data_IF_818440643519
#
_entry.id   IF_818440643519
#
_cell.length_a   1.000
_cell.length_b   1.000
_cell.length_c   1.000
_cell.angle_alpha   90.00
_cell.angle_beta   90.00
_cell.angle_gamma   90.00
#
_symmetry.space_group_name_H-M   'P 1'
#
loop_
_entity.id
_entity.type
_entity.pdbx_description
1 polymer ?
#
# COMPACT_ATOMS: atom_id res chain seq x y z
N UNK A 1 31.97 -26.32 -18.15
CA UNK A 1 30.89 -25.28 -19.34
C UNK A 1 29.31 -25.97 -18.91
N UNK A 2 28.87 -25.49 -18.47
CA UNK A 2 27.23 -25.46 -17.54
C UNK A 2 26.47 -24.36 -18.44
N UNK A 3 25.89 -24.81 -18.91
CA UNK A 3 24.99 -23.68 -19.78
C UNK A 3 23.94 -23.79 -18.27
N UNK A 4 23.92 -22.28 -17.95
CA UNK A 4 22.69 -22.07 -16.91
C UNK A 4 21.74 -21.39 -18.39
N UNK A 5 20.93 -21.76 -18.90
CA UNK A 5 19.84 -21.29 -19.27
C UNK A 5 18.42 -21.13 -18.54
N UNK A 6 19.04 -20.46 -17.62
CA UNK A 6 18.21 -19.45 -16.76
C UNK A 6 17.74 -17.90 -17.58
N UNK A 7 17.04 -17.58 -18.24
CA UNK A 7 16.84 -16.62 -18.68
C UNK A 7 16.48 -15.87 -17.51
N UNK A 8 17.10 -15.21 -16.57
CA UNK A 8 16.94 -14.48 -16.06
C UNK A 8 16.12 -13.06 -16.04
N UNK A 9 15.03 -13.17 -15.58
CA UNK A 9 14.33 -11.75 -15.78
C UNK A 9 13.05 -11.97 -16.58
N UNK A 10 12.62 -13.23 -17.06
CA UNK A 10 11.37 -12.97 -18.08
C UNK A 10 10.14 -13.11 -17.22
N UNK A 11 9.75 -12.05 -16.82
CA UNK A 11 8.82 -11.37 -16.13
C UNK A 11 7.59 -11.83 -17.52
N UNK A 12 6.89 -12.66 -17.36
CA UNK A 12 4.97 -12.67 -18.27
C UNK A 12 4.86 -11.14 -18.60
N UNK A 13 4.96 -10.73 -19.82
CA UNK A 13 4.09 -9.53 -20.25
C UNK A 13 2.75 -9.58 -20.64
N UNK A 14 1.68 -9.27 -20.83
CA UNK A 14 0.65 -9.06 -21.56
C UNK A 14 0.53 -7.81 -22.71
N UNK A 15 0.88 -8.37 -24.00
CA UNK A 15 0.66 -7.16 -24.24
C UNK A 15 -0.42 -6.86 -25.62
N UNK A 16 -1.05 -5.69 -25.50
CA UNK A 16 -2.93 -5.31 -25.97
C UNK A 16 -2.57 -5.33 -27.50
N UNK A 17 -1.91 -4.96 -27.85
CA UNK A 17 -1.40 -4.69 -29.31
C UNK A 17 -1.18 -3.13 -29.97
N UNK A 18 -1.21 -2.30 -29.01
CA UNK A 18 -1.76 -0.96 -29.37
C UNK A 18 -0.31 -0.02 -28.76
N UNK A 19 1.00 -0.91 -28.87
CA UNK A 19 2.22 -0.34 -28.64
C UNK A 19 3.03 -0.43 -27.17
N UNK A 20 4.02 -0.33 -27.02
CA UNK A 20 5.51 -0.13 -25.83
C UNK A 20 4.10 0.76 -24.50
N UNK A 21 3.07 1.40 -24.42
CA UNK A 21 2.19 1.62 -23.68
C UNK A 21 1.42 0.80 -23.29
N UNK A 22 0.80 -0.20 -23.70
CA UNK A 22 0.17 -1.72 -23.53
C UNK A 22 0.49 -2.75 -23.12
N UNK A 23 1.73 -2.93 -23.08
CA UNK A 23 2.52 -3.56 -22.60
C UNK A 23 2.19 -4.01 -20.67
N UNK A 24 1.80 -4.57 -20.39
CA UNK A 24 1.34 -5.09 -18.75
C UNK A 24 2.32 -6.13 -18.40
N UNK A 25 2.89 -5.55 -17.25
CA UNK A 25 4.17 -6.50 -16.38
C UNK A 25 2.76 -7.55 -15.55
N UNK A 26 2.55 -8.93 -15.61
CA UNK A 26 1.78 -9.63 -14.88
C UNK A 26 2.18 -9.64 -13.79
N UNK A 27 3.20 -9.52 -13.11
CA UNK A 27 3.46 -9.74 -11.30
C UNK A 27 3.52 -8.52 -11.37
N UNK A 28 3.40 -7.34 -11.61
CA UNK A 28 3.45 -6.02 -11.21
C UNK A 28 2.38 -5.64 -11.22
N UNK A 29 1.33 -6.38 -11.88
CA UNK A 29 -0.66 -5.79 -12.02
C UNK A 29 -1.01 -6.49 -10.53
N UNK A 30 -0.66 -7.94 -10.67
CA UNK A 30 -1.35 -9.20 -9.25
C UNK A 30 -0.62 -8.65 -8.07
N UNK A 31 0.33 -8.08 -7.80
CA UNK A 31 1.25 -7.95 -6.95
C UNK A 31 0.65 -6.52 -6.32
N UNK A 32 0.04 -5.42 -7.49
CA UNK A 32 -0.36 -4.21 -6.89
C UNK A 32 -1.57 -4.39 -6.51
N UNK A 33 -2.59 -5.34 -7.15
CA UNK A 33 -3.81 -5.63 -6.82
C UNK A 33 -4.36 -6.51 -5.29
N UNK A 34 -3.19 -7.35 -5.46
CA UNK A 34 -3.33 -7.89 -3.97
C UNK A 34 -2.76 -7.11 -2.68
N UNK A 35 -1.73 -5.94 -2.81
CA UNK A 35 -1.40 -5.11 -2.23
C UNK A 35 -2.72 -4.15 -2.01
N UNK A 36 -3.41 -3.58 -3.30
CA UNK A 36 -4.75 -3.00 -3.06
C UNK A 36 -5.75 -3.42 -1.88
N UNK A 37 -6.22 -4.64 -2.59
CA UNK A 37 -7.01 -5.54 -1.70
C UNK A 37 -6.86 -6.00 -0.13
N UNK A 38 -5.14 -6.18 0.22
CA UNK A 38 -4.93 -6.32 1.60
C UNK A 38 -4.89 -4.84 2.38
N UNK A 39 -4.99 -3.80 1.42
CA UNK A 39 -4.96 -2.34 1.93
C UNK A 39 -6.23 -2.91 2.70
N UNK A 40 -7.31 -2.27 1.59
CA UNK A 40 -8.86 -2.70 1.66
C UNK A 40 -9.13 -3.36 3.28
N UNK A 41 -9.17 -4.68 3.19
CA UNK A 41 -8.95 -5.51 4.25
C UNK A 41 -8.57 -5.44 5.46
N UNK A 42 -7.11 -4.36 5.90
CA UNK A 42 -6.84 -3.83 6.53
C UNK A 42 -7.68 -2.75 7.21
N UNK A 43 -7.72 -1.68 6.49
CA UNK A 43 -8.99 -0.62 6.80
C UNK A 43 -10.33 -0.83 6.82
N UNK A 44 -10.78 -1.72 6.81
CA UNK A 44 -12.15 -2.51 7.42
C UNK A 44 -11.64 -2.85 7.92
N UNK A 45 -10.99 -3.67 9.01
CA UNK A 45 -10.61 -4.44 10.18
C UNK A 45 -10.07 -3.24 11.00
N UNK A 46 -9.22 -2.60 10.96
CA UNK A 46 -8.84 -0.83 11.73
C UNK A 46 -10.55 -1.19 12.13
N UNK A 47 -11.18 -0.55 11.06
CA UNK A 47 -12.43 0.62 11.22
C UNK A 47 -13.65 -0.53 12.53
N UNK A 48 -13.33 -1.72 12.39
CA UNK A 48 -14.37 -2.66 13.14
C UNK A 48 -13.91 -2.88 14.48
N UNK A 49 -12.46 -2.43 14.91
CA UNK A 49 -11.73 -2.20 16.00
C UNK A 49 -11.65 -0.86 16.62
N UNK A 50 -12.54 0.34 15.98
CA UNK A 50 -12.75 1.85 16.89
C UNK A 50 -14.05 1.72 17.74
N UNK A 51 -14.02 2.04 18.80
CA UNK A 51 -14.86 1.80 19.79
C UNK A 51 -14.86 3.18 20.34
N UNK A 52 -16.31 3.72 20.52
CA UNK A 52 -16.41 4.57 21.90
C UNK A 52 -16.00 4.12 23.22
N UNK A 53 -15.47 5.34 24.03
CA UNK A 53 -15.04 4.22 25.07
C UNK A 53 -14.00 4.76 25.73
N UNK A 54 -13.39 3.23 26.48
CA UNK A 54 -11.43 2.81 26.63
C UNK A 54 -11.22 2.35 25.33
N UNK A 55 -10.29 3.48 24.82
CA UNK A 55 -9.66 2.85 23.73
C UNK A 55 -8.65 1.23 23.92
N UNK A 56 -9.08 0.28 22.89
CA UNK A 56 -8.05 -0.28 22.88
C UNK A 56 -6.93 -0.45 22.22
N UNK A 57 -5.83 -1.63 22.39
CA UNK A 57 -4.50 -1.37 22.04
C UNK A 57 -4.45 -0.79 20.62
N UNK A 58 -5.34 -1.43 20.04
CA UNK A 58 -4.98 -1.19 18.61
C UNK A 58 -5.91 -0.15 17.86
N UNK A 59 -6.48 0.80 18.72
CA UNK A 59 -7.04 1.83 18.48
C UNK A 59 -6.18 2.80 18.98
N UNK A 60 -5.51 2.89 20.15
CA UNK A 60 -4.12 3.62 20.59
C UNK A 60 -3.19 3.72 19.90
N UNK A 61 -3.06 2.66 18.96
CA UNK A 61 -1.25 2.61 18.36
C UNK A 61 -2.19 3.32 17.11
N UNK A 62 -3.30 3.42 16.26
CA UNK A 62 -4.27 3.94 15.26
C UNK A 62 -4.11 5.74 15.36
N UNK A 63 -4.49 6.36 17.10
CA UNK A 63 -5.05 7.40 16.91
C UNK A 63 -3.79 7.96 17.30
N UNK A 64 -2.52 7.37 17.85
CA UNK A 64 -1.14 7.87 17.84
C UNK A 64 -0.42 8.25 16.39
N UNK A 65 -0.77 6.95 15.33
CA UNK A 65 -0.25 7.32 14.15
C UNK A 65 -1.12 8.48 12.97
N UNK A 66 -2.46 8.31 13.59
CA UNK A 66 -3.10 9.42 13.06
C UNK A 66 -2.92 10.76 13.57
N UNK A 67 -2.30 10.84 14.26
CA UNK A 67 -1.68 12.32 15.15
C UNK A 67 -0.16 12.57 14.38
N UNK A 68 0.55 11.73 14.96
CA UNK A 68 1.38 12.27 13.53
C UNK A 68 1.56 12.30 12.60
N UNK A 69 0.49 11.49 11.50
CA UNK A 69 0.27 12.11 10.04
C UNK A 69 -0.33 13.77 10.04
N UNK A 70 -1.26 13.94 10.97
CA UNK A 70 -1.79 15.03 11.42
C UNK A 70 -1.09 16.16 11.43
N UNK A 71 0.33 15.69 12.36
CA UNK A 71 1.01 17.22 12.54
C UNK A 71 1.70 17.10 11.17
N UNK A 72 2.38 16.19 10.80
CA UNK A 72 3.00 15.81 9.57
C UNK A 72 3.00 16.48 8.57
N UNK A 73 1.30 16.91 8.08
CA UNK A 73 0.34 17.84 6.84
C UNK A 73 0.68 18.92 7.44
N UNK A 74 0.55 19.27 8.75
CA UNK A 74 0.19 20.65 9.11
C UNK A 74 1.57 21.14 8.59
N UNK A 75 2.76 20.55 9.34
CA UNK A 75 3.65 21.20 9.09
C UNK A 75 4.92 21.10 7.76
N UNK A 76 4.41 20.31 6.93
CA UNK A 76 4.87 20.23 5.75
C UNK A 76 4.22 20.74 4.11
N UNK A 77 3.13 20.45 5.01
CA UNK A 77 2.09 20.83 3.58
C UNK A 77 1.23 22.44 4.05
N UNK A 78 0.41 22.70 5.08
CA UNK A 78 -0.59 23.74 5.33
C UNK A 78 -1.18 23.12 6.64
N UNK A 79 -1.56 24.45 7.35
CA UNK A 79 -2.51 24.04 8.76
C UNK A 79 -4.08 24.04 8.03
N UNK A 80 -4.25 24.09 7.11
CA UNK A 80 -5.95 24.02 6.64
C UNK A 80 -6.00 22.82 5.62
N UNK A 81 -4.60 21.70 5.84
CA UNK A 81 -5.07 21.49 4.35
C UNK A 81 -5.25 19.83 5.20
N UNK A 82 -6.22 19.67 5.97
CA UNK A 82 -6.60 18.54 7.00
C UNK A 82 -7.72 17.76 5.91
N UNK A 83 -7.87 18.12 5.03
CA UNK A 83 -8.47 17.48 4.30
C UNK A 83 -7.96 16.33 3.85
N UNK A 84 -7.15 16.68 3.15
CA UNK A 84 -5.84 15.62 2.92
C UNK A 84 -5.67 14.02 3.86
N UNK A 85 -5.99 14.38 4.96
CA UNK A 85 -5.54 13.46 5.74
C UNK A 85 -6.06 11.48 5.90
N UNK A 86 -7.05 11.79 5.35
CA UNK A 86 -7.78 10.18 4.71
C UNK A 86 -7.14 9.75 3.45
N UNK A 87 -6.45 10.52 2.66
CA UNK A 87 -5.64 10.34 1.52
C UNK A 87 -4.35 10.15 1.89
N UNK A 88 -3.60 10.74 2.80
CA UNK A 88 -2.14 10.26 3.52
C UNK A 88 -2.62 9.14 4.26
N UNK A 89 -3.04 9.02 4.79
CA UNK A 89 -3.47 7.57 5.37
C UNK A 89 -3.97 6.05 4.84
N UNK A 90 -4.77 5.95 3.71
CA UNK A 90 -4.73 5.45 2.45
C UNK A 90 -3.43 5.02 1.79
N UNK A 91 -2.22 6.39 1.54
CA UNK A 91 -0.96 6.07 0.53
C UNK A 91 -0.33 5.46 1.48
N UNK A 92 -0.27 6.07 2.99
CA UNK A 92 0.24 5.29 3.91
C UNK A 92 0.37 3.98 4.22
N UNK A 93 -0.81 3.56 4.85
CA UNK A 93 -1.34 1.90 4.73
C UNK A 93 -0.88 0.36 3.18
N UNK A 94 -1.22 1.65 2.25
CA UNK A 94 -0.72 1.20 0.98
C UNK A 94 0.69 1.13 0.63
N UNK A 95 1.32 1.66 0.59
CA UNK A 95 3.01 1.47 0.44
C UNK A 95 3.52 0.70 1.76
N UNK A 96 2.61 1.31 2.94
CA UNK A 96 3.25 0.01 4.06
C UNK A 96 2.84 -1.55 3.61
N UNK A 97 2.20 -1.79 2.99
CA UNK A 97 1.88 -3.33 2.99
C UNK A 97 2.27 -3.35 1.71
N UNK A 98 2.79 -2.65 0.61
CA UNK A 98 2.93 -3.24 -0.72
C UNK A 98 4.63 -3.75 -0.65
N UNK A 99 5.29 -2.74 0.67
CA UNK A 99 6.58 -3.03 1.24
C UNK A 99 6.37 -4.39 1.84
N UNK A 100 5.68 -4.46 2.30
CA UNK A 100 5.87 -6.10 3.68
C UNK A 100 5.31 -7.00 2.49
N UNK A 101 4.58 -6.82 1.67
CA UNK A 101 4.58 -8.54 0.46
C UNK A 101 5.82 -8.35 -0.67
N UNK A 102 6.38 -7.46 -0.64
CA UNK A 102 7.84 -7.48 -1.02
C UNK A 102 8.57 -7.92 -0.72
N UNK A 103 8.78 -8.19 0.44
CA UNK A 103 9.59 -8.90 1.39
C UNK A 103 9.31 -10.66 1.58
N UNK A 104 8.21 -11.18 1.18
CA UNK A 104 8.03 -12.38 1.04
C UNK A 104 8.64 -12.85 -0.64
N UNK A 105 9.37 -13.91 -0.48
CA UNK A 105 9.65 -14.61 -2.03
C UNK A 105 8.76 -15.22 -2.24
N UNK A 106 7.96 -14.24 -2.61
CA UNK A 106 6.91 -14.52 -3.98
C UNK A 106 7.08 -14.81 -5.35
#
# INVERSE_FOLDING_TARGET
MILNDSSVGTHPTVDLGCGPLCTFNYDSVVSSLLAVLVTIGVGFWIRSKLKSGEPGRVQAVFEWGYDQLRSLIRTNVSEEALFIIPLALTLFLYILIANWIELLPL
#
